data_IF_820780817907
#
_entry.id   IF_820780817907
#
_cell.length_a   1.000
_cell.length_b   1.000
_cell.length_c   1.000
_cell.angle_alpha   90.00
_cell.angle_beta   90.00
_cell.angle_gamma   90.00
#
_symmetry.space_group_name_H-M   'P 1'
#
loop_
_entity.id
_entity.type
_entity.pdbx_description
1 polymer ?
#
# COMPACT_ATOMS: atom_id res chain seq x y z
N UNK A 1 12.90 -9.43 -22.53
CA UNK A 1 13.81 -9.10 -21.73
C UNK A 1 13.48 -8.71 -20.57
N UNK A 2 13.26 -9.40 -19.57
CA UNK A 2 13.20 -8.82 -17.97
C UNK A 2 13.71 -9.84 -17.17
N UNK A 3 15.35 -9.52 -16.97
CA UNK A 3 16.23 -10.46 -16.19
C UNK A 3 15.64 -10.41 -15.09
N UNK A 4 15.34 -11.26 -14.54
CA UNK A 4 15.06 -11.58 -12.69
C UNK A 4 16.29 -12.39 -12.91
N UNK A 5 17.21 -11.53 -11.64
CA UNK A 5 17.98 -12.60 -11.20
C UNK A 5 17.67 -12.64 -9.89
N UNK A 6 17.77 -14.00 -9.78
CA UNK A 6 17.57 -14.83 -7.99
C UNK A 6 18.81 -13.57 -7.24
N UNK A 7 17.98 -12.74 -6.95
CA UNK A 7 18.41 -12.16 -5.47
C UNK A 7 18.33 -12.79 -4.34
N UNK A 8 18.58 -13.88 -3.66
CA UNK A 8 18.55 -14.87 -2.56
C UNK A 8 19.27 -14.66 -1.31
N UNK A 9 19.15 -14.47 -0.13
CA UNK A 9 19.53 -14.66 1.26
C UNK A 9 19.73 -13.92 2.11
N UNK A 10 19.16 -12.45 2.61
CA UNK A 10 19.05 -11.64 3.38
C UNK A 10 17.88 -11.11 3.44
N UNK A 11 16.73 -11.66 4.48
CA UNK A 11 16.41 -10.96 5.40
C UNK A 11 14.75 -10.27 5.30
N UNK A 12 13.94 -10.33 6.43
CA UNK A 12 12.78 -9.28 6.12
C UNK A 12 13.24 -8.34 6.57
N UNK A 13 13.21 -6.82 6.13
CA UNK A 13 13.43 -5.77 5.91
C UNK A 13 12.36 -5.01 7.71
N UNK A 14 13.41 -4.17 8.47
CA UNK A 14 12.78 -3.59 9.36
C UNK A 14 12.25 -2.47 8.85
N UNK A 15 11.08 -1.78 9.11
CA UNK A 15 9.99 -0.89 8.80
C UNK A 15 10.87 0.34 9.31
N UNK A 16 11.41 1.36 7.97
CA UNK A 16 12.40 2.43 8.53
C UNK A 16 11.23 3.85 8.59
N UNK A 17 9.77 3.52 7.76
CA UNK A 17 9.10 4.44 7.70
C UNK A 17 7.52 4.31 7.36
N UNK A 18 6.35 4.45 7.86
CA UNK A 18 5.21 4.41 8.29
C UNK A 18 4.10 5.18 7.85
N UNK A 19 3.11 5.28 6.55
CA UNK A 19 2.53 6.40 5.92
C UNK A 19 0.92 5.46 6.44
N UNK A 20 0.14 5.83 7.39
CA UNK A 20 -1.02 5.52 7.43
C UNK A 20 -1.84 6.54 7.18
N UNK A 21 -3.06 6.22 6.14
CA UNK A 21 -3.94 6.42 5.27
C UNK A 21 -5.43 6.00 5.96
N UNK A 22 -5.73 6.81 7.01
CA UNK A 22 -7.28 6.38 7.77
C UNK A 22 -8.39 7.34 7.15
N UNK A 23 -9.42 6.32 7.37
CA UNK A 23 -10.71 6.78 7.06
C UNK A 23 -11.03 7.38 8.72
N UNK A 24 -11.08 8.83 8.66
CA UNK A 24 -10.70 9.81 9.59
C UNK A 24 -12.12 9.60 10.30
N UNK A 25 -13.32 9.16 9.90
CA UNK A 25 -14.84 8.51 10.23
C UNK A 25 -14.76 7.57 11.02
N UNK A 26 -13.74 6.31 10.52
CA UNK A 26 -14.21 4.65 10.71
C UNK A 26 -12.61 4.24 11.04
N UNK A 27 -12.45 4.06 12.67
CA UNK A 27 -10.99 3.46 12.83
C UNK A 27 -10.66 1.94 12.29
N UNK A 28 -11.67 1.49 12.08
CA UNK A 28 -11.66 0.13 11.30
C UNK A 28 -11.51 0.07 9.97
N UNK A 29 -11.12 0.83 9.58
CA UNK A 29 -10.87 1.03 7.87
C UNK A 29 -9.39 2.07 7.91
N UNK A 30 -8.48 0.95 7.80
CA UNK A 30 -7.31 1.73 7.44
C UNK A 30 -6.00 1.57 6.39
N UNK A 31 -5.42 2.16 5.65
CA UNK A 31 -4.56 1.44 4.99
C UNK A 31 -2.69 2.13 5.27
N UNK A 32 -1.60 1.02 5.13
CA UNK A 32 -0.72 1.67 5.62
C UNK A 32 0.46 1.12 4.73
N UNK A 33 1.19 2.07 4.67
CA UNK A 33 2.21 1.76 3.44
C UNK A 33 3.72 1.88 4.20
N UNK A 34 4.43 0.61 4.38
CA UNK A 34 5.27 0.90 5.07
C UNK A 34 6.91 0.68 4.29
N UNK A 35 7.96 1.22 4.61
CA UNK A 35 9.10 1.58 3.43
C UNK A 35 10.09 1.26 4.36
N UNK A 36 11.07 0.76 3.34
CA UNK A 36 12.69 0.46 3.74
C UNK A 36 13.65 0.66 3.06
N UNK A 37 14.43 1.15 3.09
CA UNK A 37 15.81 1.34 2.53
C UNK A 37 16.96 0.60 2.64
N UNK A 38 17.17 -0.27 1.79
CA UNK A 38 18.49 -1.60 1.95
C UNK A 38 19.75 -0.37 2.30
N UNK A 39 20.90 -1.17 2.02
CA UNK A 39 22.41 -0.42 1.74
C UNK A 39 22.39 -0.22 0.32
N UNK A 40 21.72 -1.21 -0.65
CA UNK A 40 21.70 -0.32 -1.86
C UNK A 40 21.41 0.30 -2.46
N UNK A 41 20.59 1.61 -1.82
CA UNK A 41 19.73 2.77 -1.60
C UNK A 41 18.72 2.40 -2.17
N UNK A 42 18.28 1.65 -3.07
CA UNK A 42 16.66 1.20 -3.72
C UNK A 42 15.44 1.55 -2.33
N UNK A 43 14.59 1.30 -3.01
CA UNK A 43 13.17 1.17 -1.46
C UNK A 43 12.28 0.10 -1.75
N UNK A 44 12.08 -0.56 -0.65
CA UNK A 44 10.95 -1.32 -0.47
C UNK A 44 9.47 -0.92 0.15
N UNK A 45 8.37 -1.39 -0.05
CA UNK A 45 7.14 -1.38 0.31
C UNK A 45 6.36 -2.88 0.79
N UNK A 46 5.74 -2.28 1.28
CA UNK A 46 5.08 -3.43 1.98
C UNK A 46 3.53 -2.51 2.22
N UNK A 47 2.40 -3.13 2.41
CA UNK A 47 1.19 -2.74 2.54
C UNK A 47 0.42 -3.43 3.28
N UNK A 48 -0.13 -2.86 4.44
CA UNK A 48 -1.40 -3.94 5.45
C UNK A 48 -2.94 -2.82 5.57
N UNK A 49 -3.81 -3.61 5.39
CA UNK A 49 -5.16 -3.14 5.08
C UNK A 49 -5.86 -3.83 6.27
N UNK A 50 -6.47 -2.40 6.65
CA UNK A 50 -8.06 -3.26 7.94
C UNK A 50 -9.39 -2.46 7.31
N UNK A 51 -10.13 -3.23 7.60
CA UNK A 51 -11.26 -3.38 7.11
C UNK A 51 -12.65 -3.65 8.54
N UNK A 52 -13.55 -3.22 8.50
CA UNK A 52 -14.71 -4.02 9.50
C UNK A 52 -14.89 -5.43 9.94
N UNK A 53 -14.26 -5.94 8.71
CA UNK A 53 -14.49 -7.61 8.91
C UNK A 53 -13.33 -8.41 8.82
N UNK A 54 -12.02 -7.65 8.23
CA UNK A 54 -10.58 -8.05 8.02
C UNK A 54 -9.84 -7.42 7.86
N UNK A 55 -8.77 -8.15 7.37
CA UNK A 55 -7.69 -7.36 6.90
C UNK A 55 -6.47 -8.39 6.10
N UNK A 56 -5.21 -7.44 6.21
CA UNK A 56 -3.82 -8.14 5.46
C UNK A 56 -3.01 -7.53 5.88
N UNK A 57 -1.58 -8.09 6.33
CA UNK A 57 -0.40 -7.73 6.26
C UNK A 57 0.58 -8.13 4.87
N UNK A 58 1.30 -7.93 4.55
CA UNK A 58 2.73 -7.75 3.97
C UNK A 58 3.75 -7.54 4.67
N UNK A 59 4.83 -8.68 4.50
CA UNK A 59 5.98 -8.06 5.15
C UNK A 59 6.84 -7.18 4.21
N UNK A 60 7.73 -6.09 4.48
CA UNK A 60 8.58 -5.73 3.79
C UNK A 60 9.79 -6.55 3.24
N UNK A 61 9.73 -6.91 1.88
CA UNK A 61 10.59 -7.37 1.21
C UNK A 61 10.57 -6.72 -0.24
N UNK A 62 11.98 -7.12 -0.09
CA UNK A 62 12.33 -6.53 -1.63
C UNK A 62 12.27 -7.74 -2.29
N UNK A 63 12.64 -8.96 -2.02
CA UNK A 63 12.92 -10.32 -2.37
C UNK A 63 11.83 -10.52 -2.82
N UNK A 64 10.24 -10.26 -2.92
CA UNK A 64 9.61 -11.16 -4.39
C UNK A 64 8.62 -10.25 -4.32
N UNK A 65 8.71 -8.84 -4.41
CA UNK A 65 8.01 -7.53 -4.87
C UNK A 65 9.17 -6.41 -5.84
N UNK A 66 8.20 -5.80 -6.26
CA UNK A 66 9.20 -4.62 -7.30
C UNK A 66 10.15 -3.75 -6.27
N UNK A 67 11.57 -3.55 -6.34
CA UNK A 67 12.35 -2.31 -6.16
C UNK A 67 12.10 -1.00 -6.90
N UNK A 68 12.16 -0.03 -5.95
CA UNK A 68 11.99 1.07 -6.70
C UNK A 68 12.84 2.28 -6.37
N UNK A 69 13.31 2.91 -7.81
CA UNK A 69 14.58 3.72 -7.00
C UNK A 69 14.51 5.21 -6.48
N UNK A 70 13.40 5.19 -6.39
CA UNK A 70 12.58 6.74 -5.65
C UNK A 70 12.35 6.45 -4.75
N UNK A 71 11.72 7.42 -3.19
CA UNK A 71 11.24 7.11 -2.94
C UNK A 71 9.31 7.25 -3.25
N UNK A 72 8.96 8.32 -3.92
CA UNK A 72 8.13 8.37 -4.78
C UNK A 72 7.37 7.44 -5.19
N UNK A 73 8.06 7.05 -6.29
CA UNK A 73 7.59 5.77 -6.99
C UNK A 73 7.22 4.60 -6.19
N UNK A 74 8.12 3.99 -4.95
CA UNK A 74 7.72 3.44 -4.02
C UNK A 74 6.43 3.07 -3.61
N UNK A 75 6.33 4.23 -3.20
CA UNK A 75 4.90 4.89 -2.45
C UNK A 75 3.81 4.76 -3.52
N UNK A 76 3.70 5.83 -4.62
CA UNK A 76 2.69 5.62 -5.62
C UNK A 76 2.24 3.73 -6.20
N UNK A 77 3.42 3.17 -5.87
CA UNK A 77 3.07 1.53 -6.54
C UNK A 77 2.27 1.28 -5.03
N UNK A 78 2.54 1.42 -3.47
CA UNK A 78 1.83 0.37 -2.24
C UNK A 78 0.28 1.55 -2.25
N UNK A 79 0.54 2.77 -2.79
CA UNK A 79 -0.80 3.42 -2.57
C UNK A 79 -2.08 2.69 -3.52
N UNK A 80 -1.13 2.13 -4.78
CA UNK A 80 -2.03 1.45 -6.05
C UNK A 80 -2.37 0.36 -5.49
N UNK A 81 -1.59 -0.49 -4.75
CA UNK A 81 -1.79 -1.83 -4.01
C UNK A 81 -2.60 -1.95 -3.48
N UNK A 82 -2.65 -0.80 -2.24
CA UNK A 82 -4.00 -0.53 -1.29
C UNK A 82 -5.38 -0.21 -2.22
N UNK A 83 -5.41 0.70 -2.98
CA UNK A 83 -6.58 1.45 -3.82
C UNK A 83 -7.04 -0.10 -4.62
N UNK A 84 -6.26 -0.85 -5.23
CA UNK A 84 -6.97 -2.15 -5.68
C UNK A 84 -7.29 -3.38 -4.66
N UNK A 85 -6.82 -3.33 -3.50
CA UNK A 85 -7.52 -4.19 -2.35
C UNK A 85 -8.70 -3.55 -1.80
N UNK A 86 -8.85 -2.15 -1.68
CA UNK A 86 -10.62 -2.14 -1.24
C UNK A 86 -11.02 -1.83 -2.38
N UNK A 87 -10.92 -1.75 -3.87
CA UNK A 87 -11.64 -2.25 -4.78
C UNK A 87 -12.00 -3.73 -5.09
N UNK A 88 -11.27 -4.47 -4.35
CA UNK A 88 -11.45 -5.66 -4.03
C UNK A 88 -12.72 -5.87 -3.21
N UNK A 89 -12.43 -5.37 -2.05
CA UNK A 89 -13.36 -5.20 -1.16
C UNK A 89 -14.99 -4.74 -1.51
N UNK A 90 -14.65 -4.01 -2.21
CA UNK A 90 -15.92 -2.98 -3.02
C UNK A 90 -17.06 -3.94 -3.85
N UNK A 91 -15.93 -4.83 -4.39
CA UNK A 91 -16.53 -5.41 -6.07
C UNK A 91 -16.45 -6.89 -5.39
N UNK A 92 -16.43 -7.44 -4.08
CA UNK A 92 -16.63 -8.82 -3.80
C UNK A 92 -18.02 -8.74 -4.06
N UNK A 93 -17.88 -9.93 -4.89
CA UNK A 93 -18.97 -11.08 -5.11
C UNK A 93 -20.04 -11.86 -4.31
N UNK A 94 -21.27 -11.57 -3.67
CA UNK A 94 -21.91 -12.49 -2.87
C UNK A 94 -22.14 -11.40 -1.56
N UNK A 95 -21.77 -12.08 -0.39
CA UNK A 95 -22.81 -11.33 0.73
C UNK A 95 -21.30 -10.11 0.97
N UNK A 96 -21.18 -8.94 0.28
CA UNK A 96 -20.77 -7.74 1.22
C UNK A 96 -21.78 -6.95 1.55
N UNK A 97 -22.54 -6.23 2.56
CA UNK A 97 -23.50 -5.74 2.63
C UNK A 97 -23.13 -4.05 1.88
N UNK A 98 -24.21 -3.51 1.25
CA UNK A 98 -23.89 -2.45 1.09
C UNK A 98 -23.16 -1.17 1.77
N UNK A 99 -23.33 -1.15 3.39
CA UNK A 99 -22.31 -0.03 3.46
C UNK A 99 -21.12 -0.33 4.02
N UNK A 100 -20.69 -1.52 3.83
CA UNK A 100 -19.03 -2.18 3.61
C UNK A 100 -18.46 -1.44 1.78
N UNK A 101 -19.70 -1.59 0.48
CA UNK A 101 -18.77 -1.29 -0.18
C UNK A 101 -19.03 0.16 -0.08
N UNK A 102 -19.88 1.13 0.25
CA UNK A 102 -19.63 2.60 0.45
C UNK A 102 -18.51 2.71 1.34
N UNK A 103 -18.27 2.06 2.30
CA UNK A 103 -17.24 2.62 2.96
C UNK A 103 -16.01 2.26 2.40
N UNK A 104 -15.68 1.04 1.79
CA UNK A 104 -14.35 0.93 0.57
C UNK A 104 -14.44 2.02 -0.21
N UNK A 105 -15.52 2.27 -0.78
CA UNK A 105 -15.31 3.77 -2.14
C UNK A 105 -14.76 4.84 -1.31
N UNK A 106 -15.40 4.84 0.04
CA UNK A 106 -14.73 6.25 0.60
C UNK A 106 -13.11 6.39 0.51
N UNK A 107 -12.89 4.85 0.96
CA UNK A 107 -11.34 4.28 0.98
C UNK A 107 -10.76 4.81 0.15
N UNK A 108 -11.04 4.12 -1.05
CA UNK A 108 -10.93 4.37 -2.31
C UNK A 108 -10.51 5.83 -2.29
N UNK A 109 -11.36 6.69 -2.50
CA UNK A 109 -11.22 8.41 -2.48
C UNK A 109 -10.04 8.83 -1.71
N UNK A 110 -10.28 8.35 -0.44
CA UNK A 110 -8.90 8.83 0.54
C UNK A 110 -7.55 8.42 0.11
N UNK A 111 -7.59 7.36 -0.35
CA UNK A 111 -5.94 7.22 -1.45
C UNK A 111 -5.91 7.87 -2.52
N UNK A 112 -6.57 7.73 -3.12
CA UNK A 112 -6.78 9.22 -4.56
C UNK A 112 -6.03 10.05 -3.81
N UNK A 113 -7.10 10.72 -3.18
CA UNK A 113 -6.54 12.19 -2.33
C UNK A 113 -5.16 12.04 -1.78
N UNK A 114 -4.85 11.52 -1.62
CA UNK A 114 -3.36 11.15 -0.69
C UNK A 114 -2.12 11.08 -1.92
N UNK A 115 -2.53 10.35 -3.20
CA UNK A 115 -1.70 10.02 -4.63
C UNK A 115 -1.78 11.72 -4.80
N UNK A 116 -2.69 11.94 -5.11
CA UNK A 116 -2.62 13.67 -5.70
C UNK A 116 -1.78 14.58 -4.76
N UNK A 117 -2.22 14.77 -3.38
CA UNK A 117 -1.00 15.57 -2.92
C UNK A 117 0.00 14.91 -2.58
N UNK A 118 0.21 13.41 -2.46
CA UNK A 118 2.13 13.84 -2.34
C UNK A 118 2.59 13.69 -4.32
N UNK A 119 1.99 13.98 -5.47
CA UNK A 119 2.67 14.25 -6.35
C UNK A 119 2.60 15.83 -6.79
N UNK A 120 1.76 16.57 -5.76
CA UNK A 120 1.57 17.76 -5.82
C UNK A 120 2.92 18.70 -4.63
N UNK A 121 3.56 17.74 -4.06
CA UNK A 121 4.64 18.39 -3.38
C UNK A 121 5.81 17.83 -4.19
N UNK A 122 6.16 17.25 -5.00
CA UNK A 122 7.28 16.87 -6.04
C UNK A 122 7.49 17.62 -6.56
N UNK A 123 6.64 18.61 -7.40
CA UNK A 123 6.11 19.52 -8.13
C UNK A 123 7.30 20.77 -7.62
N UNK A 124 7.97 20.79 -6.40
CA UNK A 124 8.27 22.58 -6.03
C UNK A 124 9.95 22.17 -6.26
#
# INVERSE_FOLDING_TARGET
MWGGTPCNDCGVFNEQERIDIDLQSNSQWRGTIKIARPLNGWYAVATSYKYAIGGGTSPISVWNRTAFTTRDEAIEAAALELKRKFEGIRDRKGYAPDSQRQTAQRMIGQIETFMRQSRQMTLF
#
